data_IF_404395582871
#
_entry.id   IF_404395582871
#
_cell.length_a   1.000
_cell.length_b   1.000
_cell.length_c   1.000
_cell.angle_alpha   90.00
_cell.angle_beta   90.00
_cell.angle_gamma   90.00
#
_symmetry.space_group_name_H-M   'P 1'
#
loop_
_entity.id
_entity.type
_entity.pdbx_description
1 polymer ?
#
# COMPACT_ATOMS: atom_id res chain seq x y z
N UNK A 1 -25.01 8.26 11.86
CA UNK A 1 -23.94 7.83 11.69
C UNK A 1 -24.11 6.43 11.64
N UNK A 2 -22.95 5.70 10.89
CA UNK A 2 -22.95 4.45 10.73
C UNK A 2 -22.23 3.43 11.41
N UNK A 3 -22.75 2.48 12.58
CA UNK A 3 -21.77 2.11 13.67
C UNK A 3 -21.28 1.13 12.75
N UNK A 4 -19.79 1.10 12.77
CA UNK A 4 -18.58 0.06 12.13
C UNK A 4 -18.64 -0.95 13.35
N UNK A 5 -18.93 -2.22 13.12
CA UNK A 5 -18.37 -3.07 14.16
C UNK A 5 -16.94 -3.85 13.52
N UNK A 6 -15.94 -3.60 14.09
CA UNK A 6 -14.95 -4.84 13.47
C UNK A 6 -14.15 -4.85 14.92
N UNK A 7 -13.18 -6.51 14.20
CA UNK A 7 -12.32 -6.61 15.71
C UNK A 7 -10.78 -5.98 15.02
N UNK A 8 -10.61 -6.01 16.04
CA UNK A 8 -9.06 -5.06 15.95
C UNK A 8 -8.00 -6.13 15.53
N UNK A 9 -8.09 -7.34 15.41
CA UNK A 9 -7.30 -8.85 14.74
C UNK A 9 -7.82 -8.63 13.17
N UNK A 10 -8.89 -8.05 12.61
CA UNK A 10 -8.95 -7.74 11.39
C UNK A 10 -9.02 -6.98 10.60
N UNK A 11 -8.75 -5.56 11.55
CA UNK A 11 -7.89 -4.18 11.20
C UNK A 11 -6.65 -4.73 11.75
N UNK A 12 -5.33 -5.24 11.87
CA UNK A 12 -4.15 -5.73 12.18
C UNK A 12 -3.98 -6.67 10.42
N UNK A 13 -4.92 -7.05 10.52
CA UNK A 13 -4.80 -8.14 9.08
C UNK A 13 -4.71 -7.27 7.95
N UNK A 14 -5.93 -6.51 7.54
CA UNK A 14 -5.80 -5.35 6.70
C UNK A 14 -4.95 -4.61 6.81
N UNK A 15 -4.49 -4.10 8.06
CA UNK A 15 -2.99 -3.44 8.00
C UNK A 15 -1.55 -4.47 7.04
N UNK A 16 -1.72 -5.04 7.18
CA UNK A 16 -0.50 -6.65 7.07
C UNK A 16 -0.71 -6.22 5.72
N UNK A 17 -1.64 -6.97 5.41
CA UNK A 17 -1.59 -7.07 3.62
C UNK A 17 -2.08 -5.92 2.85
N UNK A 18 -1.99 -4.29 2.86
CA UNK A 18 -1.89 -2.97 2.83
C UNK A 18 -0.12 -3.27 2.76
N UNK A 19 0.56 -3.21 3.94
CA UNK A 19 1.79 -2.85 3.90
C UNK A 19 2.53 -4.23 2.61
N UNK A 20 2.23 -5.50 2.57
CA UNK A 20 2.66 -5.83 2.12
C UNK A 20 2.08 -5.94 0.33
N UNK A 21 1.40 -5.25 0.31
CA UNK A 21 1.15 -4.88 -1.25
C UNK A 21 1.64 -3.74 -2.08
N UNK A 22 1.94 -2.77 -0.46
CA UNK A 22 3.07 -1.37 -0.97
C UNK A 22 3.84 -2.11 -0.93
N UNK A 23 4.46 -2.80 -0.54
CA UNK A 23 6.20 -3.86 -0.05
C UNK A 23 6.24 -4.28 -1.69
N UNK A 24 5.05 -5.13 -2.27
CA UNK A 24 5.04 -5.16 -3.76
C UNK A 24 5.04 -4.05 -4.74
N UNK A 25 4.48 -3.04 -4.23
CA UNK A 25 4.37 -1.86 -5.17
C UNK A 25 6.09 -1.13 -5.37
N UNK A 26 7.12 -1.19 -4.39
CA UNK A 26 8.00 -1.06 -4.67
C UNK A 26 8.99 -1.48 -5.47
N UNK A 27 8.70 -2.82 -5.18
CA UNK A 27 9.88 -3.77 -5.39
C UNK A 27 9.59 -4.32 -6.99
N UNK A 28 8.11 -4.16 -7.43
CA UNK A 28 7.97 -4.14 -9.06
C UNK A 28 8.45 -3.21 -9.91
N UNK A 29 9.13 -1.97 -9.39
CA UNK A 29 9.55 -1.14 -10.69
C UNK A 29 10.72 -2.00 -11.36
N UNK A 30 11.77 -2.91 -11.16
CA UNK A 30 12.96 -3.18 -11.72
C UNK A 30 12.41 -4.34 -12.84
N UNK A 31 11.43 -4.55 -13.22
CA UNK A 31 10.65 -5.48 -14.28
C UNK A 31 10.00 -4.76 -15.17
N UNK A 32 9.79 -3.49 -15.47
CA UNK A 32 9.49 -2.38 -16.48
C UNK A 32 10.04 -1.95 -17.35
N UNK A 33 11.37 -1.69 -16.81
CA UNK A 33 11.85 -0.88 -17.65
C UNK A 33 13.09 -1.83 -18.93
N UNK A 34 13.13 -3.50 -18.39
CA UNK A 34 13.52 -4.34 -19.14
C UNK A 34 12.76 -4.26 -20.55
N UNK A 35 11.40 -3.98 -20.47
CA UNK A 35 10.37 -4.42 -21.27
C UNK A 35 10.33 -3.47 -22.73
N UNK A 36 10.95 -2.35 -22.65
CA UNK A 36 11.39 -1.23 -24.15
C UNK A 36 12.60 -1.89 -24.62
N UNK A 37 13.45 -2.41 -23.67
CA UNK A 37 14.77 -2.35 -24.42
C UNK A 37 14.38 -3.93 -24.94
N UNK A 38 13.87 -5.00 -24.59
CA UNK A 38 13.93 -6.31 -25.04
C UNK A 38 13.00 -6.33 -26.52
N UNK A 39 12.01 -5.10 -26.53
CA UNK A 39 11.42 -4.63 -27.86
C UNK A 39 12.00 -4.48 -29.29
N UNK A 40 13.07 -3.08 -28.92
CA UNK A 40 13.82 -2.50 -29.95
C UNK A 40 13.15 -1.85 -30.82
N UNK A 41 13.69 -1.83 -32.22
CA UNK A 41 13.66 -1.34 -33.19
C UNK A 41 13.06 -2.20 -34.36
N UNK A 42 12.47 -3.03 -34.18
CA UNK A 42 12.67 -4.32 -35.41
C UNK A 42 12.26 -3.57 -37.00
N UNK A 43 13.03 -3.93 -37.58
CA UNK A 43 12.79 -3.40 -38.95
C UNK A 43 12.48 -1.76 -39.04
N UNK A 44 13.28 -1.17 -38.31
CA UNK A 44 13.90 0.22 -37.88
C UNK A 44 12.22 1.15 -37.78
N UNK A 45 11.22 0.17 -37.40
CA UNK A 45 9.92 0.75 -36.87
C UNK A 45 10.14 0.60 -35.05
N UNK A 46 9.99 1.83 -34.28
CA UNK A 46 9.47 2.07 -33.18
C UNK A 46 8.55 2.19 -32.78
N UNK A 47 7.41 2.00 -33.37
CA UNK A 47 6.15 2.31 -32.50
C UNK A 47 5.17 1.37 -31.72
N UNK A 48 6.11 0.92 -31.54
CA UNK A 48 5.69 -0.61 -30.66
C UNK A 48 6.74 -0.51 -29.35
N UNK A 49 7.93 0.17 -29.33
CA UNK A 49 8.76 0.23 -27.63
C UNK A 49 8.36 1.93 -28.02
N UNK A 50 7.85 2.48 -28.71
CA UNK A 50 7.16 3.59 -28.12
C UNK A 50 5.90 3.73 -27.49
N UNK A 51 4.90 3.12 -27.91
CA UNK A 51 4.16 2.09 -27.23
C UNK A 51 4.53 1.86 -25.53
N UNK A 52 4.93 0.55 -25.40
CA UNK A 52 5.53 0.51 -24.50
C UNK A 52 6.09 1.84 -23.37
N UNK A 53 7.08 2.52 -24.05
CA UNK A 53 7.49 3.50 -23.44
C UNK A 53 6.53 4.43 -22.44
N UNK A 54 5.56 4.85 -23.72
CA UNK A 54 4.48 5.26 -22.96
C UNK A 54 3.42 4.35 -22.30
N UNK A 55 3.29 3.17 -22.18
CA UNK A 55 2.40 2.69 -21.06
C UNK A 55 3.55 2.29 -19.68
N UNK A 56 4.68 2.26 -19.57
CA UNK A 56 5.52 2.15 -18.50
C UNK A 56 5.71 3.60 -18.00
N UNK A 57 5.56 4.91 -18.59
CA UNK A 57 5.78 5.79 -17.86
C UNK A 57 4.05 5.96 -17.13
N UNK A 58 3.33 6.15 -17.61
CA UNK A 58 2.11 6.43 -16.95
C UNK A 58 1.87 5.10 -15.96
N UNK A 59 1.71 3.91 -16.42
CA UNK A 59 2.09 2.94 -14.89
C UNK A 59 2.65 3.00 -13.67
N UNK A 60 3.60 3.61 -14.04
CA UNK A 60 4.82 4.45 -13.06
C UNK A 60 3.94 4.77 -11.81
N UNK A 61 3.44 6.70 -13.46
CA UNK A 61 2.67 7.19 -12.23
C UNK A 61 1.69 6.86 -11.53
N UNK A 62 0.79 5.86 -12.41
CA UNK A 62 -0.30 5.12 -11.40
C UNK A 62 -0.70 4.37 -10.32
N UNK A 63 0.92 3.82 -10.50
CA UNK A 63 1.96 2.62 -9.08
C UNK A 63 1.85 3.65 -8.25
N UNK A 64 2.58 4.67 -8.77
CA UNK A 64 3.14 5.90 -7.05
C UNK A 64 2.21 6.32 -6.41
N UNK A 65 1.07 6.69 -7.39
CA UNK A 65 -0.59 7.85 -7.00
C UNK A 65 -1.19 6.31 -6.11
N UNK A 66 -1.09 5.13 -6.65
CA UNK A 66 -1.85 3.97 -5.63
C UNK A 66 -0.79 3.35 -4.18
N UNK A 67 0.52 3.26 -4.21
CA UNK A 67 1.02 3.30 -3.76
C UNK A 67 1.20 4.08 -1.87
N UNK A 68 1.42 5.30 -3.04
CA UNK A 68 0.98 6.63 -1.64
C UNK A 68 -0.53 6.48 -0.69
N UNK A 69 -1.54 6.19 -1.54
CA UNK A 69 -3.21 5.93 -0.99
C UNK A 69 -3.29 4.81 -0.33
N UNK A 70 -2.64 3.76 -0.37
CA UNK A 70 -2.71 2.79 0.45
C UNK A 70 -1.61 2.71 1.61
N UNK A 71 -0.53 3.47 1.53
CA UNK A 71 0.06 3.66 2.86
C UNK A 71 -0.78 4.81 3.66
N UNK A 72 -1.35 5.52 2.77
CA UNK A 72 -2.46 6.29 3.76
C UNK A 72 -3.15 5.79 4.60
N UNK A 73 -3.94 4.79 4.00
CA UNK A 73 -5.17 4.06 4.51
C UNK A 73 -4.24 3.34 5.37
N UNK A 74 -2.99 2.65 5.21
CA UNK A 74 -2.51 1.45 6.29
C UNK A 74 -2.36 2.65 7.63
N UNK A 75 -1.30 3.81 7.30
CA UNK A 75 -1.34 4.64 8.73
C UNK A 75 -2.88 4.75 9.07
N UNK A 76 -3.85 5.14 8.34
CA UNK A 76 -5.36 5.37 9.45
C UNK A 76 -5.81 4.37 10.12
N UNK A 77 -5.42 3.17 9.34
CA UNK A 77 -5.70 2.23 9.96
C UNK A 77 -4.69 1.55 11.22
N UNK A 78 -3.58 1.78 11.34
CA UNK A 78 -2.56 1.67 12.33
C UNK A 78 -3.27 2.96 13.72
N UNK A 79 -3.34 4.12 12.96
CA UNK A 79 -3.58 4.87 14.08
C UNK A 79 -5.42 4.20 14.72
N UNK A 80 -5.82 4.20 14.14
CA UNK A 80 -7.12 3.15 14.89
C UNK A 80 -6.86 2.25 15.54
N UNK A 81 -6.12 1.20 15.31
CA UNK A 81 -5.31 0.39 16.41
C UNK A 81 -4.71 0.83 17.54
N UNK A 82 -3.71 1.79 17.18
CA UNK A 82 -2.88 2.09 18.37
C UNK A 82 -4.08 3.12 19.03
N UNK A 83 -5.02 3.79 18.84
CA UNK A 83 -5.92 4.54 20.13
C UNK A 83 -6.99 3.52 20.58
N UNK A 84 -7.29 2.29 20.63
CA UNK A 84 -7.80 1.53 21.11
C UNK A 84 -6.53 0.71 21.71
N UNK A 85 -5.90 0.35 21.49
CA UNK A 85 -4.49 0.11 22.70
C UNK A 85 -4.88 1.08 23.72
N UNK A 86 -3.65 2.05 23.37
CA UNK A 86 -3.64 3.03 24.44
C UNK A 86 -4.63 3.05 25.39
N UNK A 87 -6.07 3.29 24.77
CA UNK A 87 -7.47 3.19 25.47
C UNK A 87 -7.48 2.24 26.61
N UNK A 88 -7.55 0.84 26.42
CA UNK A 88 -7.73 -0.20 26.85
C UNK A 88 -6.35 -0.61 27.82
N UNK A 89 -5.46 0.25 27.44
CA UNK A 89 -4.03 0.32 28.69
C UNK A 89 -4.27 1.36 29.78
N UNK A 90 -4.30 2.27 29.28
CA UNK A 90 -5.31 3.59 30.42
C UNK A 90 -6.07 3.18 31.02
N UNK A 91 -7.18 2.33 30.22
CA UNK A 91 -8.50 2.22 31.35
C UNK A 91 -8.25 0.92 32.12
N UNK A 92 -7.33 -0.25 31.52
CA UNK A 92 -7.15 -1.01 32.66
C UNK A 92 -6.35 -0.55 33.84
N UNK A 93 -5.22 0.34 33.88
CA UNK A 93 -4.79 0.87 34.68
C UNK A 93 -5.42 1.65 35.63
N UNK A 94 -6.66 2.48 35.57
CA UNK A 94 -7.35 3.09 36.08
C UNK A 94 -8.37 2.18 37.19
N UNK A 95 -8.48 1.06 36.81
CA UNK A 95 -9.63 -0.24 37.05
C UNK A 95 -8.62 -1.31 37.41
N UNK A 96 -7.30 -1.30 38.18
CA UNK A 96 -6.56 -1.98 38.60
C UNK A 96 -6.57 -1.21 40.29
N UNK A 97 -7.09 -2.80 41.56
CA UNK A 97 -7.37 -1.85 42.49
C UNK A 97 -6.32 -2.56 43.41
N UNK A 98 -6.35 -0.68 44.08
CA UNK A 98 -5.44 -0.34 44.95
C UNK A 98 -5.20 -1.29 46.47
N UNK A 99 -3.56 -1.65 46.40
CA UNK A 99 -3.15 -2.43 47.16
C UNK A 99 -2.91 -1.71 48.66
#
# INVERSE_FOLDING_TARGET
MADILIKIAELETVKRSLDSIVDEFENATDSSEDLEADIGDPFDRSELRDKACDFEERWDDKRNDLKDSLKKVSEHIKGVIDGIEDWDSETALQFQPKK
#
